data_IF_397349559387
#
_entry.id   IF_397349559387
#
_cell.length_a   1.000
_cell.length_b   1.000
_cell.length_c   1.000
_cell.angle_alpha   90.00
_cell.angle_beta   90.00
_cell.angle_gamma   90.00
#
_symmetry.space_group_name_H-M   'P 1'
#
loop_
_entity.id
_entity.type
_entity.pdbx_description
1 polymer ?
#
# COMPACT_ATOMS: atom_id res chain seq x y z
N UNK A 1 12.29 -31.61 20.36
CA UNK A 1 12.06 -31.14 19.23
C UNK A 1 11.03 -32.60 18.43
N UNK A 2 10.84 -33.29 19.22
CA UNK A 2 10.40 -34.92 18.53
C UNK A 2 8.61 -34.82 18.49
N UNK A 3 8.17 -34.37 19.12
CA UNK A 3 6.60 -34.53 19.33
C UNK A 3 5.76 -33.89 18.20
N UNK A 4 6.04 -33.18 17.38
CA UNK A 4 5.40 -32.73 16.18
C UNK A 4 5.75 -33.64 14.52
N UNK A 5 6.18 -34.84 14.93
CA UNK A 5 5.79 -35.86 13.56
C UNK A 5 5.35 -37.28 14.26
N UNK A 6 4.80 -37.22 15.09
CA UNK A 6 4.00 -38.50 15.69
C UNK A 6 2.52 -38.21 15.52
N UNK A 7 1.76 -37.24 15.21
CA UNK A 7 0.60 -36.75 14.98
C UNK A 7 0.41 -38.16 13.58
N UNK A 8 -0.79 -38.89 13.78
CA UNK A 8 -1.56 -39.11 12.65
C UNK A 8 -2.28 -37.99 11.66
N UNK A 9 -1.86 -38.60 10.07
CA UNK A 9 -2.69 -37.78 9.18
C UNK A 9 -4.23 -38.00 9.61
N UNK A 10 -4.80 -36.52 9.49
CA UNK A 10 -6.06 -36.77 9.16
C UNK A 10 -7.15 -36.16 7.77
N UNK A 11 -7.71 -36.92 7.55
CA UNK A 11 -8.29 -36.94 6.36
C UNK A 11 -9.12 -35.20 6.48
N UNK A 12 -8.95 -34.67 4.94
CA UNK A 12 -9.61 -33.17 5.07
C UNK A 12 -10.99 -33.15 5.21
N UNK A 13 -11.83 -34.47 4.76
CA UNK A 13 -13.45 -34.76 4.50
C UNK A 13 -13.12 -35.94 4.61
N UNK A 14 -13.74 -36.78 5.98
CA UNK A 14 -14.07 -37.78 6.10
C UNK A 14 -15.60 -38.08 6.08
N UNK A 15 -16.07 -39.42 5.49
CA UNK A 15 -17.37 -39.53 5.51
C UNK A 15 -18.48 -39.19 6.52
N UNK A 16 -19.13 -38.82 6.57
CA UNK A 16 -20.25 -38.93 7.42
C UNK A 16 -20.91 -39.99 7.81
N UNK A 17 -20.29 -41.07 8.06
CA UNK A 17 -20.91 -42.17 8.83
C UNK A 17 -19.63 -42.11 10.03
N UNK A 18 -18.70 -41.20 10.40
CA UNK A 18 -18.61 -41.45 11.68
C UNK A 18 -19.35 -40.55 12.44
N UNK A 19 -19.09 -41.24 13.80
CA UNK A 19 -19.96 -40.47 14.56
C UNK A 19 -20.15 -39.22 14.67
N UNK A 20 -21.64 -39.08 14.56
CA UNK A 20 -22.15 -37.90 14.71
C UNK A 20 -21.51 -36.04 15.11
N UNK A 21 -20.34 -36.63 16.22
CA UNK A 21 -19.90 -35.53 16.37
C UNK A 21 -18.12 -35.05 15.81
N UNK A 22 -17.91 -36.21 15.43
CA UNK A 22 -16.52 -36.26 14.37
C UNK A 22 -17.00 -35.74 12.63
N UNK A 23 -18.21 -35.54 12.43
CA UNK A 23 -18.48 -35.54 11.22
C UNK A 23 -18.78 -33.28 11.22
N UNK A 24 -18.97 -33.18 12.48
CA UNK A 24 -18.42 -31.48 12.60
C UNK A 24 -16.59 -31.24 12.98
N UNK A 25 -16.04 -31.85 12.97
CA UNK A 25 -14.73 -31.50 13.52
C UNK A 25 -13.82 -31.73 11.85
N UNK A 26 -14.38 -31.78 10.99
CA UNK A 26 -13.57 -32.03 9.45
C UNK A 26 -13.01 -30.84 9.39
N UNK A 27 -11.76 -31.04 8.47
CA UNK A 27 -10.51 -29.65 8.55
C UNK A 27 -11.77 -29.04 7.30
N UNK A 28 -12.71 -29.20 6.29
CA UNK A 28 -13.13 -28.76 5.38
C UNK A 28 -13.97 -28.01 6.06
N UNK A 29 -14.83 -27.78 7.39
CA UNK A 29 -15.44 -26.74 7.96
C UNK A 29 -14.85 -25.57 8.68
N UNK A 30 -13.77 -25.77 9.09
CA UNK A 30 -12.74 -24.48 9.49
C UNK A 30 -11.65 -24.34 9.13
N UNK A 31 -11.07 -24.61 7.79
CA UNK A 31 -9.75 -24.31 6.79
C UNK A 31 -10.15 -23.64 6.11
N UNK A 32 -10.42 -22.11 6.34
CA UNK A 32 -10.83 -21.10 5.21
C UNK A 32 -9.50 -20.87 4.16
N UNK A 33 -9.95 -20.64 2.77
CA UNK A 33 -8.98 -19.99 1.47
C UNK A 33 -9.57 -18.94 1.35
N UNK A 34 -8.44 -18.05 2.27
CA UNK A 34 -8.79 -16.27 2.22
C UNK A 34 -7.74 -15.89 1.09
N UNK A 35 -7.32 -16.59 -0.23
CA UNK A 35 -7.18 -16.05 -1.41
C UNK A 35 -7.92 -15.19 -1.88
N UNK A 36 -9.56 -15.81 -2.07
CA UNK A 36 -9.66 -15.51 -3.02
C UNK A 36 -11.38 -14.47 -2.37
N UNK A 37 -10.88 -14.15 -1.36
CA UNK A 37 -12.01 -13.31 -0.27
C UNK A 37 -12.59 -11.87 -1.01
N UNK A 38 -13.55 -12.28 -1.55
CA UNK A 38 -14.32 -10.91 -2.37
C UNK A 38 -14.48 -9.56 -1.80
N UNK A 39 -14.08 -9.68 -0.34
CA UNK A 39 -14.02 -8.68 0.63
C UNK A 39 -12.76 -7.83 0.49
N UNK A 40 -12.02 -8.49 0.48
CA UNK A 40 -10.16 -8.18 0.45
C UNK A 40 -10.42 -8.14 -0.84
N UNK A 41 -10.55 -8.72 -1.93
CA UNK A 41 -10.07 -8.23 -3.51
C UNK A 41 -11.29 -6.56 -3.73
N UNK A 42 -12.35 -6.25 -3.03
CA UNK A 42 -13.15 -5.20 -3.22
C UNK A 42 -11.87 -4.24 -2.57
N UNK A 43 -11.34 -4.41 -1.18
CA UNK A 43 -10.96 -3.51 -0.50
C UNK A 43 -9.67 -3.05 -1.15
N UNK A 44 -8.36 -3.82 -1.98
CA UNK A 44 -7.29 -3.85 -2.45
C UNK A 44 -7.99 -2.81 -3.81
N UNK A 45 -8.77 -3.08 -4.18
CA UNK A 45 -9.12 -2.58 -5.73
C UNK A 45 -9.87 -0.92 -5.26
N UNK A 46 -10.82 -1.12 -4.30
CA UNK A 46 -10.66 0.41 -3.96
C UNK A 46 -10.01 1.24 -2.97
N UNK A 47 -8.87 0.63 -2.19
CA UNK A 47 -7.66 1.52 -1.65
C UNK A 47 -6.64 1.93 -2.49
N UNK A 48 -6.30 1.19 -3.76
CA UNK A 48 -5.51 1.45 -5.11
C UNK A 48 -6.37 2.76 -6.26
N UNK A 49 -7.63 2.99 -6.33
CA UNK A 49 -7.79 4.35 -6.28
C UNK A 49 -8.62 5.02 -5.92
N UNK A 50 -8.85 4.77 -4.84
CA UNK A 50 -8.88 6.06 -3.83
C UNK A 50 -7.40 6.70 -3.48
N UNK A 51 -6.51 5.84 -3.25
CA UNK A 51 -4.88 6.65 -3.12
C UNK A 51 -4.26 7.48 -4.49
N UNK A 52 -4.67 6.77 -5.37
CA UNK A 52 -4.39 7.81 -6.63
C UNK A 52 -5.58 8.78 -7.02
N UNK A 53 -6.61 8.59 -6.93
CA UNK A 53 -6.98 9.61 -6.84
C UNK A 53 -6.85 10.84 -6.28
N UNK A 54 -6.41 10.51 -4.85
CA UNK A 54 -6.04 11.45 -3.74
C UNK A 54 -4.63 12.17 -3.79
N UNK A 55 -3.98 11.04 -4.88
CA UNK A 55 -2.15 11.62 -4.89
C UNK A 55 -2.58 12.47 -6.30
N UNK A 56 -3.13 12.84 -7.21
CA UNK A 56 -3.54 13.61 -8.12
C UNK A 56 -4.47 14.67 -7.47
N UNK A 57 -5.27 14.29 -6.69
CA UNK A 57 -5.69 15.75 -6.02
C UNK A 57 -5.13 16.24 -5.26
N UNK A 58 -4.08 15.88 -4.84
CA UNK A 58 -3.11 16.40 -3.80
C UNK A 58 -2.33 17.18 -4.67
N UNK A 59 -1.39 16.54 -6.03
CA UNK A 59 -0.94 17.24 -6.84
C UNK A 59 -1.00 18.36 -7.49
N UNK A 60 -2.35 18.89 -7.39
CA UNK A 60 -3.50 19.62 -8.38
C UNK A 60 -3.55 20.71 -7.05
N UNK A 61 -3.71 20.55 -5.93
CA UNK A 61 -3.72 21.56 -4.57
C UNK A 61 -2.14 22.13 -4.28
N UNK A 62 -1.19 21.72 -5.13
CA UNK A 62 0.18 22.36 -4.88
C UNK A 62 0.63 23.85 -5.73
N UNK A 63 0.81 24.65 -5.37
CA UNK A 63 1.18 25.76 -6.39
C UNK A 63 2.06 25.21 -7.45
N UNK A 64 2.04 25.44 -8.59
CA UNK A 64 2.86 25.52 -10.41
C UNK A 64 4.19 25.26 -9.85
N UNK A 65 5.13 25.62 -9.06
CA UNK A 65 6.81 25.83 -8.28
C UNK A 65 6.65 24.65 -7.82
N UNK A 66 5.56 24.37 -6.49
CA UNK A 66 6.33 23.38 -6.01
C UNK A 66 5.82 22.18 -6.35
N UNK A 67 4.74 21.96 -7.18
CA UNK A 67 5.31 20.77 -8.21
C UNK A 67 6.07 20.47 -9.25
N UNK A 68 6.84 21.46 -10.00
CA UNK A 68 7.95 21.10 -11.03
C UNK A 68 8.63 20.90 -10.22
N UNK A 69 9.21 21.30 -8.57
CA UNK A 69 9.94 21.21 -8.06
C UNK A 69 10.00 19.81 -7.69
N UNK A 70 9.33 19.45 -7.00
CA UNK A 70 8.93 17.84 -6.57
C UNK A 70 9.16 17.06 -8.08
N UNK A 71 8.03 17.41 -9.05
CA UNK A 71 8.45 16.90 -10.34
C UNK A 71 10.24 15.96 -10.70
N UNK A 72 11.03 16.98 -10.68
CA UNK A 72 12.23 17.32 -11.54
C UNK A 72 13.22 17.07 -10.18
N UNK A 73 13.23 16.52 -8.92
CA UNK A 73 13.58 15.77 -7.97
C UNK A 73 13.35 14.43 -7.78
N UNK A 74 12.05 14.27 -8.11
CA UNK A 74 11.30 12.70 -7.60
C UNK A 74 10.69 12.31 -8.41
N UNK A 75 10.06 12.52 -9.54
CA UNK A 75 9.47 12.00 -10.81
C UNK A 75 10.21 11.96 -11.62
N UNK A 76 11.34 13.22 -12.80
CA UNK A 76 12.26 12.87 -13.33
C UNK A 76 12.61 11.52 -13.34
N UNK A 77 12.88 11.28 -14.54
CA UNK A 77 14.04 9.89 -14.71
C UNK A 77 15.69 10.82 -14.13
N UNK A 78 16.03 11.50 -14.92
CA UNK A 78 17.17 12.66 -14.64
C UNK A 78 16.53 13.52 -13.38
N UNK A 79 17.42 13.04 -12.11
CA UNK A 79 16.76 14.23 -11.12
C UNK A 79 17.59 15.13 -11.38
N UNK A 80 16.87 16.14 -11.07
CA UNK A 80 17.66 17.75 -10.84
C UNK A 80 17.86 18.00 -9.63
N UNK A 81 19.36 18.43 -9.09
CA UNK A 81 20.08 19.20 -7.72
C UNK A 81 19.27 20.08 -7.43
N UNK A 82 19.33 20.33 -6.17
CA UNK A 82 18.76 21.66 -5.54
C UNK A 82 19.59 22.96 -6.01
N UNK A 83 20.65 22.47 -6.52
CA UNK A 83 21.52 24.09 -6.94
C UNK A 83 21.24 23.97 -8.66
N UNK A 84 20.93 22.87 -9.56
CA UNK A 84 20.30 23.48 -10.58
C UNK A 84 18.54 23.98 -10.49
N UNK A 85 18.08 24.09 -9.47
CA UNK A 85 16.90 24.52 -9.64
C UNK A 85 16.87 25.62 -9.05
N UNK A 86 17.82 25.63 -7.54
CA UNK A 86 17.95 27.17 -7.10
C UNK A 86 18.47 27.96 -8.39
N UNK A 87 19.54 27.84 -9.32
CA UNK A 87 19.78 28.74 -10.21
C UNK A 87 18.50 29.02 -11.30
N UNK A 88 17.83 27.85 -11.71
CA UNK A 88 16.60 27.97 -12.49
C UNK A 88 15.67 28.89 -12.08
N UNK A 89 15.39 29.27 -10.59
CA UNK A 89 14.54 29.71 -10.02
C UNK A 89 15.08 31.03 -9.39
N UNK A 90 16.39 31.59 -9.89
CA UNK A 90 17.29 32.10 -8.77
C UNK A 90 16.59 32.16 -7.67
N UNK A 91 16.88 31.42 -6.50
CA UNK A 91 16.70 31.31 -5.41
C UNK A 91 17.57 30.69 -4.76
N UNK A 92 17.69 30.32 -3.44
CA UNK A 92 18.96 29.90 -2.68
C UNK A 92 18.13 28.32 -2.77
N UNK A 93 19.77 27.64 -2.63
CA UNK A 93 19.43 25.78 -2.43
C UNK A 93 18.35 25.41 -0.80
N UNK A 94 18.16 26.51 -0.32
CA UNK A 94 18.15 25.97 0.97
C UNK A 94 16.41 26.50 1.26
N UNK A 95 15.97 27.64 0.02
CA UNK A 95 15.30 28.07 -0.15
C UNK A 95 14.30 26.87 -0.63
N UNK A 96 14.93 26.30 -1.60
CA UNK A 96 14.23 24.96 -2.62
C UNK A 96 13.60 23.82 -1.53
N UNK A 97 14.77 23.52 -0.57
CA UNK A 97 14.73 22.45 0.18
C UNK A 97 13.67 22.71 0.78
N UNK A 98 12.90 24.12 1.10
CA UNK A 98 11.93 24.39 2.14
C UNK A 98 10.74 23.95 1.34
N UNK A 99 10.49 24.75 -0.20
CA UNK A 99 9.50 24.41 -0.91
C UNK A 99 9.49 22.74 -1.13
N UNK A 100 10.16 22.18 -1.33
CA UNK A 100 9.98 20.75 -1.23
C UNK A 100 9.65 19.74 -0.35
N UNK A 101 10.04 20.75 0.85
CA UNK A 101 9.35 20.07 2.50
C UNK A 101 8.13 20.29 2.54
N UNK A 102 7.53 21.31 2.35
CA UNK A 102 6.25 21.88 2.37
C UNK A 102 5.39 21.24 1.21
N UNK A 103 6.18 21.19 0.64
CA UNK A 103 5.26 20.08 -0.95
C UNK A 103 4.81 19.12 -0.54
N UNK A 104 5.84 18.50 0.15
CA UNK A 104 6.25 16.76 0.24
C UNK A 104 4.79 16.54 2.10
N UNK A 105 4.88 17.71 3.15
CA UNK A 105 3.93 17.54 3.84
C UNK A 105 2.61 17.74 3.22
N UNK A 106 2.56 18.62 2.13
CA UNK A 106 0.89 18.24 2.13
C UNK A 106 0.58 17.27 1.54
N UNK A 107 1.42 16.93 0.38
CA UNK A 107 1.20 15.00 -0.41
C UNK A 107 0.55 14.02 0.69
N UNK A 108 1.58 14.20 1.86
CA UNK A 108 1.62 13.24 3.00
C UNK A 108 0.50 13.24 3.95
N UNK A 109 -0.28 14.48 3.98
CA UNK A 109 -1.34 14.77 4.42
C UNK A 109 -2.73 14.86 3.81
N UNK A 110 -2.23 14.57 2.29
CA UNK A 110 -3.73 14.07 1.33
C UNK A 110 -4.38 13.03 1.32
N UNK A 111 -2.89 11.90 1.39
CA UNK A 111 -2.73 10.41 1.19
C UNK A 111 -2.86 10.01 2.77
N UNK A 112 -2.60 10.04 3.78
CA UNK A 112 -3.60 9.52 4.56
C UNK A 112 -4.43 9.71 5.38
N UNK A 113 -5.61 10.88 4.93
CA UNK A 113 -7.11 10.79 5.53
C UNK A 113 -7.77 10.42 4.38
#
# INVERSE_FOLDING_TARGET
>A
MESRLTGHDMAFDPASDADDDAAYQSPAQYLEDSRYDPARQLEEADWTDSSTANLHEALERLDDRSRDILYQRWLAEEKATLHELAAKYNVSAERIRQLEKNAMNKLKGNIAA
#
